data_IF_161023643050
#
_entry.id   IF_161023643050
#
_cell.length_a   1.000
_cell.length_b   1.000
_cell.length_c   1.000
_cell.angle_alpha   90.00
_cell.angle_beta   90.00
_cell.angle_gamma   90.00
#
_symmetry.space_group_name_H-M   'P 1'
#
loop_
_entity.id
_entity.type
_entity.pdbx_description
1 polymer ?
#
# COMPACT_ATOMS: atom_id res chain seq x y z
N UNK A 1 1.31 -28.61 16.31
CA UNK A 1 0.85 -27.25 16.25
C UNK A 1 1.31 -25.97 16.04
N UNK A 2 2.38 -25.19 17.14
CA UNK A 2 2.79 -24.14 17.06
C UNK A 2 4.10 -24.07 15.85
N UNK A 3 4.36 -25.38 15.81
CA UNK A 3 5.61 -25.67 14.32
C UNK A 3 5.20 -25.06 13.20
N UNK A 4 3.92 -24.93 12.46
CA UNK A 4 3.17 -24.94 11.80
C UNK A 4 2.85 -23.02 11.30
N UNK A 5 2.56 -23.02 12.67
CA UNK A 5 2.16 -21.35 12.78
C UNK A 5 3.25 -20.56 12.48
N UNK A 6 4.76 -20.92 13.35
CA UNK A 6 5.64 -20.05 12.96
C UNK A 6 6.18 -19.85 11.37
N UNK A 7 5.99 -21.38 10.76
CA UNK A 7 6.23 -21.27 9.39
C UNK A 7 5.45 -20.39 8.44
N UNK A 8 4.13 -20.52 8.96
CA UNK A 8 3.28 -19.80 7.72
C UNK A 8 3.72 -17.85 8.14
N UNK A 9 3.85 -18.10 9.31
CA UNK A 9 4.39 -16.48 9.48
C UNK A 9 5.58 -16.31 8.73
N UNK A 10 6.78 -16.58 8.84
CA UNK A 10 8.19 -16.80 8.36
C UNK A 10 7.78 -16.35 6.67
N UNK A 11 7.21 -17.67 6.27
CA UNK A 11 6.54 -17.59 4.82
C UNK A 11 5.49 -15.97 4.78
N UNK A 12 4.67 -15.83 5.50
CA UNK A 12 4.02 -14.27 5.24
C UNK A 12 4.76 -13.48 4.87
N UNK A 13 6.61 -13.19 6.37
CA UNK A 13 6.98 -12.37 6.36
C UNK A 13 8.10 -12.36 5.05
N UNK A 14 8.50 -13.10 4.38
CA UNK A 14 9.11 -13.63 3.17
C UNK A 14 8.63 -12.83 2.12
N UNK A 15 7.28 -13.20 2.17
CA UNK A 15 6.82 -12.46 0.89
C UNK A 15 6.22 -11.46 0.93
N UNK A 16 6.02 -10.97 2.13
CA UNK A 16 5.77 -9.23 2.14
C UNK A 16 6.46 -8.87 1.90
N UNK A 17 8.24 -9.13 2.24
CA UNK A 17 9.18 -8.24 2.03
C UNK A 17 9.23 -8.15 0.17
N UNK A 18 9.00 -9.33 -0.21
CA UNK A 18 9.21 -9.55 -1.70
C UNK A 18 8.33 -8.78 -2.35
N UNK A 19 7.16 -8.65 -2.06
CA UNK A 19 5.85 -7.51 -2.65
C UNK A 19 6.48 -6.22 -2.06
N UNK A 20 7.16 -5.97 -0.96
CA UNK A 20 7.19 -4.83 -0.81
C UNK A 20 8.80 -4.47 -2.17
N UNK A 21 9.30 -5.47 -1.99
CA UNK A 21 10.80 -5.02 -2.96
C UNK A 21 10.33 -4.67 -4.09
N UNK A 22 8.93 -5.57 -5.11
CA UNK A 22 8.59 -5.21 -6.45
C UNK A 22 8.01 -3.71 -6.72
N UNK A 23 6.94 -3.53 -5.40
CA UNK A 23 6.53 -2.76 -5.01
C UNK A 23 7.54 -0.88 -5.20
N UNK A 24 8.69 -1.41 -4.73
CA UNK A 24 9.36 0.04 -4.71
C UNK A 24 10.44 -0.41 -6.09
N UNK A 25 11.02 -1.61 -6.76
CA UNK A 25 10.86 -1.40 -7.98
C UNK A 25 10.44 -0.66 -9.20
N UNK A 26 9.05 -1.16 -9.28
CA UNK A 26 8.07 -0.18 -10.11
C UNK A 26 7.91 0.81 -9.67
N UNK A 27 7.88 1.51 -8.12
CA UNK A 27 7.77 2.96 -8.07
C UNK A 27 9.47 3.64 -8.35
N UNK A 28 10.14 3.06 -8.67
CA UNK A 28 11.56 3.47 -8.76
C UNK A 28 11.64 4.12 -10.47
N UNK A 29 10.73 3.18 -11.43
CA UNK A 29 10.59 3.09 -12.81
C UNK A 29 9.91 4.53 -12.84
N UNK A 30 10.16 5.23 -14.03
CA UNK A 30 10.16 6.61 -14.43
C UNK A 30 8.76 6.23 -15.13
N UNK A 31 8.55 4.92 -15.40
CA UNK A 31 6.98 4.17 -16.32
C UNK A 31 5.93 3.34 -15.22
N UNK A 32 6.56 3.24 -13.99
CA UNK A 32 6.08 2.68 -12.75
C UNK A 32 4.84 2.89 -12.32
N UNK A 33 4.00 4.56 -12.39
CA UNK A 33 3.08 4.86 -12.04
C UNK A 33 2.27 4.42 -13.69
N UNK A 34 2.66 4.70 -14.56
CA UNK A 34 1.86 4.14 -15.99
C UNK A 34 1.19 2.81 -15.87
N UNK A 35 2.32 1.85 -15.37
CA UNK A 35 2.04 0.45 -15.48
C UNK A 35 0.93 0.60 -13.96
N UNK A 36 0.71 0.64 -12.99
CA UNK A 36 0.51 0.24 -11.86
C UNK A 36 -1.10 0.67 -11.99
N UNK A 37 -1.06 2.45 -13.30
CA UNK A 37 -2.14 2.70 -13.35
C UNK A 37 -3.76 2.01 -13.88
N UNK A 38 -3.48 1.57 -14.80
CA UNK A 38 -4.49 -0.20 -15.23
C UNK A 38 -5.07 -0.62 -14.24
N UNK A 39 -3.91 -1.78 -12.99
CA UNK A 39 -4.65 -2.60 -12.35
C UNK A 39 -5.50 -1.71 -11.32
N UNK A 40 -5.20 -0.64 -10.40
CA UNK A 40 -5.83 0.34 -9.97
C UNK A 40 -7.20 0.71 -10.24
N UNK A 41 -7.48 1.23 -11.65
CA UNK A 41 -8.68 0.94 -12.18
C UNK A 41 -9.41 0.14 -12.53
N UNK A 42 -8.69 -1.39 -13.13
CA UNK A 42 -9.72 -2.55 -12.66
C UNK A 42 -10.18 -2.90 -11.22
N UNK A 43 -9.09 -2.72 -10.27
CA UNK A 43 -9.31 -2.65 -9.05
C UNK A 43 -10.36 -1.81 -8.02
N UNK A 44 -10.36 -0.61 -8.51
CA UNK A 44 -11.13 0.34 -8.07
C UNK A 44 -12.90 0.15 -8.71
N UNK A 45 -13.15 -0.37 -10.48
CA UNK A 45 -14.12 -0.74 -10.28
C UNK A 45 -14.70 -2.01 -9.71
N UNK A 46 -14.03 -2.73 -9.72
CA UNK A 46 -14.79 -4.20 -8.91
C UNK A 46 -14.87 -3.95 -7.48
N UNK A 47 -13.87 -2.92 -6.55
CA UNK A 47 -14.70 -2.86 -5.38
C UNK A 47 -15.72 -1.66 -5.55
N UNK A 48 -16.18 -0.45 -6.56
CA UNK A 48 -17.04 0.06 -6.88
C UNK A 48 -18.71 -0.83 -7.00
N UNK A 49 -18.59 -2.00 -7.62
CA UNK A 49 -19.38 -2.76 -7.70
C UNK A 49 -20.43 -3.83 -6.33
N UNK A 50 -19.57 -3.60 -5.24
CA UNK A 50 -19.73 -4.43 -3.92
C UNK A 50 -20.33 -2.90 -3.07
N UNK A 51 -21.18 -3.32 -2.31
CA UNK A 51 -21.44 -2.18 -0.89
C UNK A 51 -20.40 -2.12 -0.22
N UNK A 52 -19.72 -3.21 0.29
CA UNK A 52 -18.43 -3.47 1.02
C UNK A 52 -17.27 -3.03 0.37
N UNK A 53 -17.21 -3.00 -0.88
CA UNK A 53 -16.03 -2.53 -1.62
C UNK A 53 -16.43 -0.96 -1.79
N UNK A 54 -17.26 -0.87 -2.01
CA UNK A 54 -17.29 1.00 -1.86
C UNK A 54 -16.84 1.54 -0.36
N UNK A 55 -16.92 0.85 0.95
CA UNK A 55 -16.43 1.48 1.99
C UNK A 55 -15.31 1.39 2.41
N UNK A 56 -14.41 0.21 1.49
CA UNK A 56 -13.13 -0.15 1.53
C UNK A 56 -12.26 1.34 0.44
N UNK A 57 -13.20 1.68 -0.89
CA UNK A 57 -12.65 2.62 -1.82
C UNK A 57 -12.89 3.96 -1.37
N UNK A 58 -13.79 4.66 -0.36
CA UNK A 58 -13.89 5.17 0.49
C UNK A 58 -12.60 5.87 1.28
N UNK A 59 -12.13 4.54 2.22
CA UNK A 59 -11.25 4.59 3.19
C UNK A 59 -9.90 4.52 2.00
N UNK A 60 -9.84 3.85 1.24
CA UNK A 60 -8.66 4.33 0.10
C UNK A 60 -8.76 5.59 -0.39
N UNK A 61 -9.46 6.32 -0.77
CA UNK A 61 -9.52 7.83 -1.10
C UNK A 61 -9.08 8.36 -0.28
N UNK A 62 -9.82 8.35 0.90
CA UNK A 62 -9.29 9.27 1.94
C UNK A 62 -7.69 9.44 2.55
N UNK A 63 -6.99 8.16 2.39
CA UNK A 63 -6.01 8.10 2.49
C UNK A 63 -4.91 8.52 1.66
N UNK A 64 -5.77 8.72 0.29
CA UNK A 64 -5.05 9.41 -1.09
C UNK A 64 -5.05 10.76 -0.91
N UNK A 65 -5.92 11.35 -0.37
CA UNK A 65 -6.34 12.67 -0.50
C UNK A 65 -5.04 12.65 0.97
N UNK A 66 -5.06 12.75 1.98
CA UNK A 66 -4.30 12.99 3.59
C UNK A 66 -3.21 13.04 2.69
N UNK A 67 -2.97 12.07 1.86
CA UNK A 67 -1.00 12.13 1.59
C UNK A 67 -0.89 12.80 0.66
N UNK A 68 -1.66 13.59 -0.77
CA UNK A 68 -1.54 14.35 -1.11
C UNK A 68 -1.40 16.15 -0.44
N UNK A 69 -2.20 16.06 0.49
CA UNK A 69 -2.17 17.37 1.27
C UNK A 69 -0.87 17.69 1.86
N UNK A 70 -0.24 16.43 2.68
CA UNK A 70 0.50 15.94 3.08
C UNK A 70 2.28 16.29 2.06
N UNK A 71 1.65 15.94 1.04
CA UNK A 71 3.07 16.08 0.12
C UNK A 71 3.26 17.68 -0.34
N UNK A 72 2.31 18.76 -0.20
CA UNK A 72 2.16 20.04 -0.85
C UNK A 72 3.02 20.69 0.59
N UNK A 73 3.28 20.55 1.51
CA UNK A 73 3.86 20.69 2.20
C UNK A 73 5.83 20.67 3.43
N UNK A 74 6.57 20.89 3.05
CA UNK A 74 8.15 19.99 3.68
C UNK A 74 7.62 19.58 4.97
N UNK A 75 7.31 19.85 5.91
CA UNK A 75 7.13 18.85 6.90
C UNK A 75 5.78 17.61 6.35
N UNK A 76 4.89 18.11 5.59
CA UNK A 76 4.04 16.97 5.42
C UNK A 76 4.66 15.51 4.53
N UNK A 77 5.62 16.16 3.97
CA UNK A 77 6.74 15.21 2.68
C UNK A 77 7.52 14.33 3.97
N UNK A 78 8.02 15.11 5.01
CA UNK A 78 8.49 14.27 6.18
C UNK A 78 7.48 13.29 7.19
N UNK A 79 6.36 13.34 7.07
CA UNK A 79 5.76 12.75 8.16
C UNK A 79 5.04 11.53 6.85
N UNK A 80 4.98 12.22 5.74
CA UNK A 80 4.32 11.31 4.52
C UNK A 80 5.66 9.78 4.47
N UNK A 81 6.97 10.32 4.50
CA UNK A 81 8.39 8.92 4.40
C UNK A 81 8.14 8.52 5.92
N UNK A 82 7.84 8.82 6.87
CA UNK A 82 7.39 8.01 8.06
C UNK A 82 6.49 7.49 8.25
N UNK A 83 5.52 7.65 7.56
CA UNK A 83 4.15 6.72 7.71
C UNK A 83 4.35 5.35 6.67
N UNK A 84 5.08 5.98 5.58
CA UNK A 84 5.75 5.01 4.54
C UNK A 84 6.59 3.82 5.45
N UNK A 85 7.83 4.11 5.65
CA UNK A 85 8.43 3.53 6.88
C UNK A 85 7.75 2.81 7.41
N UNK A 86 7.04 2.92 8.33
CA UNK A 86 6.20 2.71 9.43
C UNK A 86 5.50 1.22 8.74
N UNK A 87 4.42 1.80 7.49
CA UNK A 87 4.22 0.83 6.76
C UNK A 87 4.87 -0.57 6.02
N UNK A 88 6.45 0.27 6.37
CA UNK A 88 7.28 -0.99 5.18
C UNK A 88 8.04 -2.08 6.65
N UNK A 89 7.91 -1.09 7.39
CA UNK A 89 8.47 -2.12 8.77
C UNK A 89 7.73 -3.00 9.65
N UNK A 90 5.95 -2.84 8.63
CA UNK A 90 4.97 -3.28 9.33
C UNK A 90 4.62 -2.90 10.54
N UNK A 91 5.08 -2.13 11.25
CA UNK A 91 4.13 -1.59 12.02
C UNK A 91 2.71 -0.71 11.52
N UNK A 92 1.48 -1.55 11.68
CA UNK A 92 0.45 -1.65 12.13
C UNK A 92 0.29 -0.47 13.24
N UNK A 93 0.16 0.72 13.31
CA UNK A 93 -0.34 1.47 14.69
C UNK A 93 -1.92 1.41 14.34
#
# INVERSE_FOLDING_TARGET
>A
MINLNLNFKKIYNKFRKLINRIFLFILAMPMGIPLLLPFFLIYGIYLSMSHEGRGKLKNYYSIFIHSINLIKTKDGRRQLWLNIKKFWDGQTD
#
